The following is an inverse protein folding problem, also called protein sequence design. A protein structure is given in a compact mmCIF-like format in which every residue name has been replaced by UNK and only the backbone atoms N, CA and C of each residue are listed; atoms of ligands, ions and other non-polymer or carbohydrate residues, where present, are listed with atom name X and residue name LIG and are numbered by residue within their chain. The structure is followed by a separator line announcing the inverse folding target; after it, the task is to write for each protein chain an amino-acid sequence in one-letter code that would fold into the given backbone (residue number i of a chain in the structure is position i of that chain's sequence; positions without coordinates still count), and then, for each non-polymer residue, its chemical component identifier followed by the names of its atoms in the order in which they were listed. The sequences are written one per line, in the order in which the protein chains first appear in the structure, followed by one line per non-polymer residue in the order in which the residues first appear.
data_IF_162921496850
#
_entry.id   IF_162921496850
#
_cell.length_a   1.000
_cell.length_b   1.000
_cell.length_c   1.000
_cell.angle_alpha   90.00
_cell.angle_beta   90.00
_cell.angle_gamma   90.00
#
_symmetry.space_group_name_H-M   'P 1'
#
loop_
_entity.id
_entity.type
_entity.pdbx_description
1 polymer ?
#
# COMPACT_ATOMS: atom_id res chain seq x y z
N UNK A 1 5.87 -6.16 -13.40
CA UNK A 1 5.09 -6.03 -12.38
C UNK A 1 3.94 -6.11 -12.60
N UNK A 2 3.15 -6.70 -12.21
CA UNK A 2 1.59 -6.71 -12.94
C UNK A 2 0.98 -5.67 -11.96
N UNK A 3 0.04 -4.67 -12.31
CA UNK A 3 -0.61 -3.64 -11.38
C UNK A 3 -0.90 -4.29 -10.60
N UNK A 4 -2.07 -5.19 -11.18
CA UNK A 4 -3.78 -5.69 -10.27
C UNK A 4 -2.91 -6.15 -9.00
N UNK A 5 -1.86 -7.22 -8.75
CA UNK A 5 -1.17 -7.38 -7.68
C UNK A 5 -0.89 -6.07 -6.83
N UNK A 6 0.07 -5.07 -7.53
CA UNK A 6 0.08 -4.04 -6.37
C UNK A 6 -1.56 -2.99 -6.07
N UNK A 7 -1.71 -3.27 -6.53
CA UNK A 7 -3.36 -2.87 -6.01
C UNK A 7 -4.06 -3.40 -5.15
N UNK A 8 -4.27 -4.79 -5.16
CA UNK A 8 -4.79 -5.68 -4.13
C UNK A 8 -3.70 -5.71 -3.14
N UNK A 9 -2.92 -5.56 -3.35
CA UNK A 9 -2.07 -5.37 -1.76
C UNK A 9 -1.90 -3.63 -1.38
N UNK A 10 -2.55 -2.66 -1.92
CA UNK A 10 -2.65 -1.19 -1.65
C UNK A 10 -4.17 -1.62 -0.79
N UNK A 11 -5.29 -2.30 -1.25
CA UNK A 11 -6.40 -2.11 -0.59
C UNK A 11 -6.35 -3.16 0.49
N UNK A 12 -5.40 -4.62 0.94
CA UNK A 12 -5.34 -5.41 1.89
C UNK A 12 -4.52 -4.96 2.61
N UNK A 13 -3.60 -4.07 2.71
CA UNK A 13 -2.85 -3.24 3.94
C UNK A 13 -4.21 -2.10 4.15
N UNK A 14 -5.34 -1.34 3.50
CA UNK A 14 -6.09 -0.14 3.90
C UNK A 14 -7.16 -1.24 4.67
N UNK A 15 -7.74 -2.14 3.95
CA UNK A 15 -8.91 -2.83 4.67
C UNK A 15 -8.65 -4.16 5.49
N UNK A 16 -7.40 -4.43 5.79
CA UNK A 16 -7.98 -5.60 6.84
C UNK A 16 -6.93 -5.03 7.47
N UNK A 17 -8.02 -5.45 9.01
CA UNK A 17 -8.10 -4.80 10.75
C UNK A 17 -6.87 -5.71 11.14
N UNK A 18 -6.18 -6.36 11.00
CA UNK A 18 -4.53 -6.71 11.49
C UNK A 18 -3.63 -5.97 10.80
N UNK A 19 -3.49 -5.42 9.20
CA UNK A 19 -2.55 -4.40 9.19
C UNK A 19 -2.94 -2.89 9.25
N UNK A 20 -4.10 -2.56 9.18
CA UNK A 20 -4.64 -0.98 8.94
C UNK A 20 -3.76 0.28 9.74
N UNK A 21 -3.43 -0.45 11.03
CA UNK A 21 -2.99 0.29 12.10
C UNK A 21 -1.57 0.07 12.30
N UNK A 22 -1.06 -1.29 11.81
CA UNK A 22 0.74 -0.98 11.23
C UNK A 22 1.31 -0.09 11.26
N UNK A 23 2.30 0.71 11.75
CA UNK A 23 3.28 1.82 10.91
C UNK A 23 3.46 0.89 9.98
N UNK A 24 4.08 -0.12 9.87
CA UNK A 24 5.04 -0.18 8.35
C UNK A 24 4.50 -0.37 7.22
N UNK A 25 2.64 -0.71 7.43
CA UNK A 25 1.57 -1.06 6.50
C UNK A 25 1.22 0.31 6.11
N UNK A 26 1.14 1.38 6.68
CA UNK A 26 0.49 3.10 6.71
C UNK A 26 1.94 2.89 5.82
N UNK A 27 2.77 2.74 6.44
CA UNK A 27 4.52 3.36 5.17
C UNK A 27 4.08 2.69 3.96
N UNK A 28 4.02 1.54 3.62
CA UNK A 28 3.79 0.69 2.56
C UNK A 28 2.33 1.42 1.69
N UNK A 29 1.33 1.81 2.44
CA UNK A 29 0.69 2.04 1.84
C UNK A 29 0.58 3.44 0.75
N UNK A 30 0.90 4.82 1.57
CA UNK A 30 1.07 5.52 0.98
C UNK A 30 2.80 5.62 0.03
N UNK A 31 3.39 4.96 0.31
CA UNK A 31 4.16 4.54 -1.20
C UNK A 31 3.39 4.09 -2.03
N UNK A 32 2.92 3.22 -1.97
CA UNK A 32 1.86 2.16 -2.97
C UNK A 32 1.31 3.30 -3.91
N UNK A 33 0.43 3.92 -3.22
CA UNK A 33 -0.59 5.20 -3.63
C UNK A 33 0.33 6.32 -4.80
N UNK A 34 1.34 6.70 -4.04
CA UNK A 34 2.19 7.55 -5.13
C UNK A 34 2.43 6.86 -6.52
N UNK A 35 3.21 5.61 -6.09
CA UNK A 35 3.62 4.46 -7.28
C UNK A 35 1.95 4.18 -8.19
N UNK A 36 0.86 3.95 -7.58
CA UNK A 36 0.18 3.71 -8.23
C UNK A 36 -0.63 4.80 -9.14
N UNK A 37 -0.53 6.25 -8.48
CA UNK A 37 -0.94 7.72 -8.96
C UNK A 37 -0.18 7.88 -10.32
N UNK A 38 1.66 7.22 -9.85
CA UNK A 38 2.39 7.22 -10.92
C UNK A 38 1.90 5.98 -12.50
N UNK A 39 1.26 5.37 -12.37
CA UNK A 39 0.46 4.51 -13.10
C UNK A 39 -1.05 4.49 -13.57
N UNK A 40 -1.51 5.97 -13.07
CA UNK A 40 -2.88 6.66 -13.83
C UNK A 40 -3.41 5.51 -12.94
N UNK A 41 -3.79 4.78 -12.08
CA UNK A 41 -4.93 3.83 -11.25
C UNK A 41 -5.37 4.72 -10.40
N UNK A 42 -4.72 5.37 -9.70
CA UNK A 42 -4.97 6.03 -8.99
C UNK A 42 -5.18 7.76 -8.86
N UNK A 43 -5.90 8.84 -8.88
CA UNK A 43 -5.67 10.18 -9.44
C UNK A 43 -6.25 10.81 -8.15
N UNK A 44 -5.29 11.80 -8.26
CA UNK A 44 -5.79 12.41 -6.82
C UNK A 44 -6.47 13.65 -6.99
N UNK A 45 -7.30 13.44 -5.99
CA UNK A 45 -8.94 14.21 -6.19
C UNK A 45 -8.89 15.75 -5.44
N UNK A 46 -7.78 15.45 -3.73
CA UNK A 46 -7.64 16.31 -3.42
C UNK A 46 -6.93 16.49 -2.04
N UNK A 47 -5.81 16.89 -1.35
CA UNK A 47 -5.10 17.02 -0.74
C UNK A 47 -4.85 18.29 0.59
N UNK A 48 -4.58 18.15 1.87
CA UNK A 48 -4.77 18.95 2.67
C UNK A 48 -4.12 18.52 4.11
N UNK A 49 -4.38 19.12 5.14
CA UNK A 49 -3.98 18.98 6.43
C UNK A 49 -5.10 18.93 7.49
N UNK A 50 -4.93 17.69 7.98
CA UNK A 50 -6.58 17.56 9.12
C UNK A 50 -5.34 17.52 10.54
N UNK A 51 -6.22 16.81 11.81
CA UNK A 51 -5.80 16.61 13.14
C UNK A 51 -4.59 15.82 12.99
N UNK A 52 -4.73 14.71 12.23
CA UNK A 52 -3.44 13.41 11.55
C UNK A 52 -2.52 13.96 10.72
N UNK A 53 -2.51 14.79 9.73
CA UNK A 53 -1.46 15.69 9.41
C UNK A 53 -1.75 16.13 7.93
N UNK A 54 -0.80 15.54 7.73
CA UNK A 54 -1.07 15.93 5.79
C UNK A 54 -1.45 15.00 5.44
N UNK A 55 -2.46 14.84 4.50
CA UNK A 55 -3.19 13.89 3.88
C UNK A 55 -3.21 14.27 2.07
N UNK A 56 -3.61 13.31 1.17
CA UNK A 56 -3.77 12.96 0.28
C UNK A 56 -5.27 12.05 -0.65
N UNK A 57 -6.19 12.46 -0.90
CA UNK A 57 -7.20 11.68 -0.98
C UNK A 57 -7.15 11.45 -2.42
N UNK A 58 -7.50 9.92 -3.10
CA UNK A 58 -7.09 9.23 -4.16
C UNK A 58 -8.50 8.39 -4.55
N UNK A 59 -9.06 8.84 -5.46
CA UNK A 59 -10.01 7.75 -6.71
C UNK A 59 -9.44 7.22 -7.40
N UNK A 60 -10.03 5.61 -6.91
CA UNK A 60 -9.70 4.81 -8.16
C UNK A 60 -10.68 5.03 -8.89
N UNK A 61 -10.55 4.81 -10.64
CA UNK A 61 -11.48 4.51 -11.45
C UNK A 61 -11.89 2.84 -11.98
N UNK A 62 -11.01 1.96 -10.67
CA UNK A 62 -11.32 0.26 -11.27
C UNK A 62 -12.20 0.36 -10.14
N UNK A 63 -12.33 0.97 -8.38
CA UNK A 63 -13.00 0.38 -7.70
C UNK A 63 -14.30 1.40 -7.66
N UNK A 64 -14.28 2.50 -8.03
CA UNK A 64 -15.28 3.67 -7.75
C UNK A 64 -14.70 4.32 -6.34
N UNK A 65 -13.44 4.27 -5.49
CA UNK A 65 -13.33 4.64 -4.34
C UNK A 65 -12.98 5.65 -4.05
N UNK A 66 -13.05 6.37 -2.78
CA UNK A 66 -11.75 7.25 -2.64
C UNK A 66 -11.15 6.48 -1.56
N UNK A 67 -9.85 6.90 -1.71
CA UNK A 67 -8.92 6.71 -0.96
C UNK A 67 -8.54 7.92 0.27
N UNK A 68 -8.11 8.03 1.27
CA UNK A 68 -7.62 9.14 2.00
C UNK A 68 -6.27 8.65 2.45
N UNK A 69 -5.07 8.58 2.19
CA UNK A 69 -3.66 8.59 2.87
C UNK A 69 -3.11 9.71 3.79
N UNK A 70 -2.55 9.33 4.82
CA UNK A 70 -2.15 10.61 5.60
C UNK A 70 -0.79 10.17 4.90
N UNK A 71 0.41 11.00 5.26
CA UNK A 71 1.66 11.13 4.70
C UNK A 71 2.23 10.97 6.14
N UNK A 72 2.94 10.09 6.76
CA UNK A 72 3.59 9.19 7.59
C UNK A 72 5.07 10.08 7.93
N UNK A 73 5.00 11.37 7.20
CA UNK A 73 6.57 12.10 7.30
C UNK A 73 7.95 11.05 7.15
N UNK A 74 8.03 10.11 6.27
CA UNK A 74 9.59 9.51 6.62
C UNK A 74 10.20 10.36 6.28
N UNK A 75 11.54 9.96 6.97
CA UNK A 75 13.25 10.14 6.62
C UNK A 75 13.24 9.23 5.74
N UNK A 76 15.03 10.22 5.28
CA UNK A 76 15.69 9.26 4.18
C UNK A 76 15.82 7.68 4.72
N UNK A 77 16.30 7.64 6.10
CA UNK A 77 16.26 6.04 6.19
C UNK A 77 15.18 5.26 6.22
N UNK A 78 14.29 5.90 6.44
CA UNK A 78 12.78 4.96 6.24
C UNK A 78 12.48 4.78 5.51
N UNK A 79 12.74 5.91 4.14
CA UNK A 79 12.67 5.73 2.79
C UNK A 79 13.74 4.70 1.94
N UNK A 80 14.63 4.83 2.43
CA UNK A 80 15.77 3.42 2.37
C UNK A 80 15.08 1.81 2.75
N UNK A 81 14.57 2.16 4.02
CA UNK A 81 14.13 0.51 4.39
C UNK A 81 13.25 0.41 3.52
N UNK A 82 12.07 0.92 3.20
CA UNK A 82 10.87 0.72 3.07
C UNK A 82 11.25 0.89 1.25
N UNK A 83 12.45 1.13 0.63
CA UNK A 83 12.91 0.32 -0.83
C UNK A 83 12.98 -0.90 -0.26
N UNK A 84 13.80 -1.32 0.67
CA UNK A 84 14.80 -2.37 0.45
C UNK A 84 13.48 -3.41 1.07
N UNK A 85 12.18 -3.19 1.79
CA UNK A 85 11.58 -4.28 2.14
C UNK A 85 10.08 -4.40 0.90
N UNK A 86 10.35 -3.41 0.36
CA UNK A 86 9.70 -3.53 -1.58
C UNK A 86 10.66 -4.44 -2.29
N UNK A 87 11.44 -4.30 -2.60
CA UNK A 87 12.39 -5.08 -3.53
C UNK A 87 12.80 -6.42 -2.84
N UNK A 88 11.79 -7.24 -1.62
CA UNK A 88 11.98 -8.10 -0.79
C UNK A 88 10.77 -8.71 -1.03
N UNK A 89 9.78 -8.17 -1.10
CA UNK A 89 8.60 -8.37 -1.00
C UNK A 89 7.98 -8.57 -2.64
N UNK A 90 8.96 -8.45 -3.40
CA UNK A 90 8.71 -8.57 -5.19
C UNK A 90 10.05 -8.89 -5.84
N UNK A 91 11.32 -9.79 -4.90
CA UNK A 91 11.99 -10.59 -5.91
C UNK A 91 11.29 -12.26 -5.44
N UNK A 92 11.33 -12.54 -6.60
CA UNK A 92 10.71 -13.95 -6.73
C UNK A 92 11.39 -14.74 -6.43
N UNK A 93 13.23 -15.03 -5.76
CA UNK A 93 13.75 -15.12 -5.15
C UNK A 93 13.66 -15.16 -3.54
N UNK A 94 13.28 -14.03 -3.08
CA UNK A 94 13.08 -13.72 -1.81
C UNK A 94 11.57 -13.70 -1.15
N UNK A 95 10.50 -14.25 -2.11
CA UNK A 95 9.52 -14.08 -1.39
C UNK A 95 9.61 -15.60 -0.73
N UNK A 96 9.54 -15.82 0.21
CA UNK A 96 9.21 -16.82 1.20
C UNK A 96 7.73 -17.22 0.98
N UNK A 97 8.15 -18.71 0.17
CA UNK A 97 6.75 -19.57 0.01
C UNK A 97 5.14 -19.30 0.77
N UNK A 98 6.14 -19.20 2.17
CA UNK A 98 5.31 -19.55 3.62
C UNK A 98 4.34 -17.64 3.53
N UNK A 99 4.90 -16.71 3.37
CA UNK A 99 4.38 -15.47 3.31
C UNK A 99 3.12 -15.35 2.12
N UNK A 100 3.24 -16.04 0.96
CA UNK A 100 2.43 -15.73 0.21
C UNK A 100 1.20 -17.62 0.13
N UNK A 101 2.17 -18.25 1.16
CA UNK A 101 1.14 -19.22 1.15
C UNK A 101 0.07 -19.04 2.31
N UNK A 102 0.36 -18.23 3.58
CA UNK A 102 -0.48 -17.74 4.39
C UNK A 102 -1.44 -16.86 3.83
N UNK A 103 -1.06 -15.94 2.74
CA UNK A 103 -2.18 -15.07 2.17
C UNK A 103 -3.20 -15.34 1.06
N UNK A 104 -2.63 -16.61 0.53
CA UNK A 104 -3.21 -17.41 -0.14
C UNK A 104 -4.26 -18.65 0.28
N UNK A 105 -3.75 -19.43 1.33
CA UNK A 105 -4.59 -19.76 2.52
C UNK A 105 -5.81 -19.31 3.15
N UNK A 106 -6.35 -18.44 3.31
CA UNK A 106 -6.84 -17.17 3.98
C UNK A 106 -8.19 -16.98 2.70
N UNK A 107 -7.62 -17.40 1.42
CA UNK A 107 -8.57 -17.35 0.25
C UNK A 107 -9.40 -18.52 0.18
N UNK A 108 -9.06 -19.84 0.79
CA UNK A 108 -9.83 -21.24 0.93
C UNK A 108 -10.69 -21.35 2.22
N UNK A 109 -11.07 -20.61 2.71
CA UNK A 109 -11.19 -20.67 4.18
C UNK A 109 -12.78 -19.73 4.10
N UNK A 110 -13.29 -19.41 3.43
CA UNK A 110 -14.96 -18.30 3.12
C UNK A 110 -15.32 -19.33 1.65
#
# INVERSE_FOLDING_TARGET
MDNAAIFNLFLRLGDNEKYRDEPWAKNMRYVLALFLMRKKLLKLQNQGTDDMGDFMEFYSTEDDKLFKIHNPKLSEEEVTKLNDEILKLFDPAHVSQSALLELAQDSAAT
#
